data_IF_476317349987
#
_entry.id   IF_476317349987
#
_cell.length_a   1.000
_cell.length_b   1.000
_cell.length_c   1.000
_cell.angle_alpha   90.00
_cell.angle_beta   90.00
_cell.angle_gamma   90.00
#
_symmetry.space_group_name_H-M   'P 1'
#
loop_
_entity.id
_entity.type
_entity.pdbx_description
1 polymer ?
#
# COMPACT_ATOMS: atom_id res chain seq x y z
N UNK A 1 18.14 -1.81 1.85
CA UNK A 1 17.52 -0.34 1.54
C UNK A 1 16.38 -0.17 1.39
N UNK A 2 15.15 0.42 2.17
CA UNK A 2 13.90 0.34 1.84
C UNK A 2 13.02 1.16 0.58
N UNK A 3 11.89 0.65 0.39
CA UNK A 3 11.18 1.44 -0.49
C UNK A 3 9.44 1.28 -0.25
N UNK A 4 9.34 3.14 -0.21
CA UNK A 4 7.93 2.99 -0.24
C UNK A 4 7.16 3.09 -1.35
N UNK A 5 6.50 1.43 -1.76
CA UNK A 5 6.23 0.87 -2.52
C UNK A 5 5.03 1.50 -3.13
N UNK A 6 4.12 1.86 -2.61
CA UNK A 6 2.56 2.79 -3.03
C UNK A 6 2.85 3.80 -1.58
N UNK A 7 2.52 4.96 -1.78
CA UNK A 7 2.03 5.88 -1.25
C UNK A 7 0.86 6.78 -1.10
N UNK A 8 0.13 6.83 -0.05
CA UNK A 8 -1.26 7.50 0.17
C UNK A 8 -2.34 6.76 -1.01
N UNK A 9 -2.11 5.67 -1.31
CA UNK A 9 -3.47 4.95 -2.14
C UNK A 9 -4.27 4.87 -1.29
N UNK A 10 -4.72 5.22 -0.48
CA UNK A 10 -6.51 4.78 1.03
C UNK A 10 -6.63 6.64 0.90
N UNK A 11 -8.09 6.63 0.46
CA UNK A 11 -8.87 7.80 0.66
C UNK A 11 -8.68 7.96 2.23
N UNK A 12 -9.78 9.32 3.23
CA UNK A 12 -10.12 9.60 4.02
C UNK A 12 -11.41 8.38 4.52
N UNK A 13 -11.81 8.44 3.31
CA UNK A 13 -13.26 7.58 4.22
C UNK A 13 -12.69 6.02 4.21
N UNK A 14 -11.19 5.46 4.31
CA UNK A 14 -10.77 4.11 3.71
C UNK A 14 -11.08 3.19 2.82
N UNK A 15 -11.76 3.97 1.20
CA UNK A 15 -11.93 3.49 0.21
C UNK A 15 -10.46 3.52 -0.12
N UNK A 16 -9.82 2.70 -1.09
CA UNK A 16 -8.99 3.11 -2.43
C UNK A 16 -9.07 3.73 -3.21
N UNK A 17 -8.01 4.68 -2.97
CA UNK A 17 -7.97 5.95 -4.00
C UNK A 17 -8.08 5.54 -5.14
N UNK A 18 -9.21 6.51 -6.31
CA UNK A 18 -8.91 6.80 -7.54
C UNK A 18 -8.05 7.78 -7.84
N UNK A 19 -7.37 6.86 -8.47
CA UNK A 19 -6.59 7.16 -9.45
C UNK A 19 -5.92 7.26 -10.78
N UNK A 20 -5.36 7.71 -11.79
CA UNK A 20 -4.75 7.22 -12.99
C UNK A 20 -4.72 5.80 -12.75
N UNK A 21 -3.64 4.86 -12.19
CA UNK A 21 -3.66 3.55 -11.96
C UNK A 21 -4.59 3.08 -11.87
N UNK A 22 -5.66 3.14 -10.82
CA UNK A 22 -6.73 2.53 -10.94
C UNK A 22 -7.10 2.36 -12.32
N UNK A 23 -7.63 3.33 -12.85
CA UNK A 23 -8.18 3.19 -14.16
C UNK A 23 -7.33 2.33 -15.10
N UNK A 24 -5.87 2.50 -15.28
CA UNK A 24 -4.90 1.63 -15.95
C UNK A 24 -5.09 0.07 -15.90
N UNK A 25 -5.09 -0.04 -14.18
CA UNK A 25 -4.76 -1.33 -13.72
C UNK A 25 -6.08 -2.29 -13.47
N UNK A 26 -6.92 -0.99 -12.44
CA UNK A 26 -8.08 -1.52 -11.81
C UNK A 26 -7.66 -1.47 -10.35
N UNK A 27 -8.22 -2.48 -9.32
CA UNK A 27 -8.32 -2.23 -8.02
C UNK A 27 -6.75 -3.20 -7.55
N UNK A 28 -5.87 -3.89 -8.46
CA UNK A 28 -4.88 -4.59 -8.60
C UNK A 28 -4.01 -3.88 -8.27
N UNK A 29 -3.55 -2.03 -8.31
CA UNK A 29 -2.75 -1.46 -8.84
C UNK A 29 -1.75 -1.34 -7.72
N UNK A 30 -1.81 -1.49 -6.48
CA UNK A 30 -1.12 -1.22 -5.30
C UNK A 30 -0.13 -2.84 -5.14
N UNK A 31 -1.41 -3.96 -4.97
CA UNK A 31 -0.87 -5.19 -5.36
C UNK A 31 0.14 -5.88 -6.23
N UNK A 32 -0.03 -5.05 -7.45
CA UNK A 32 1.02 -5.43 -8.53
C UNK A 32 2.38 -4.73 -8.03
N UNK A 33 2.18 -3.52 -7.75
CA UNK A 33 3.52 -2.83 -7.28
C UNK A 33 4.30 -3.61 -6.22
N UNK A 34 3.64 -4.42 -5.01
CA UNK A 34 4.13 -4.92 -4.55
C UNK A 34 5.23 -6.44 -5.74
N UNK A 35 4.28 -6.86 -6.02
CA UNK A 35 4.59 -8.14 -6.71
C UNK A 35 5.69 -7.82 -7.31
N UNK A 36 6.07 -6.46 -8.13
CA UNK A 36 6.89 -6.44 -9.37
C UNK A 36 7.96 -5.54 -8.07
N UNK A 37 7.66 -5.10 -7.59
CA UNK A 37 9.16 -5.09 -6.21
C UNK A 37 9.86 -5.97 -6.14
N UNK A 38 8.86 -6.65 -5.57
CA UNK A 38 9.82 -7.68 -4.85
C UNK A 38 10.36 -8.76 -5.97
N UNK A 39 9.97 -9.00 -7.42
CA UNK A 39 10.53 -9.46 -8.33
C UNK A 39 11.92 -8.23 -8.88
N UNK A 40 11.93 -7.41 -8.37
CA UNK A 40 13.08 -6.13 -9.28
C UNK A 40 13.83 -6.50 -8.03
N UNK A 41 14.03 -6.42 -6.67
CA UNK A 41 14.75 -6.63 -5.91
C UNK A 41 14.47 -7.23 -4.40
N UNK A 42 14.90 -8.63 -4.46
CA UNK A 42 14.25 -9.55 -3.73
C UNK A 42 14.62 -9.03 -2.36
N UNK A 43 15.93 -8.46 -1.81
CA UNK A 43 16.54 -8.02 -0.81
C UNK A 43 16.04 -6.76 -0.06
N UNK A 44 15.18 -5.98 -0.84
CA UNK A 44 15.01 -4.74 -0.44
C UNK A 44 13.72 -5.05 0.81
N UNK A 45 13.21 -4.08 1.41
CA UNK A 45 12.21 -4.00 2.25
C UNK A 45 11.23 -2.88 1.68
N UNK A 46 9.79 -3.54 1.94
CA UNK A 46 8.76 -2.98 0.96
C UNK A 46 7.75 -2.23 2.12
N UNK A 47 7.97 -0.77 2.07
CA UNK A 47 6.72 -0.20 2.43
C UNK A 47 5.62 0.11 1.68
N UNK A 48 4.52 0.27 3.00
CA UNK A 48 2.77 1.37 2.37
C UNK A 48 3.06 2.19 3.18
N UNK A 49 3.50 3.55 2.63
CA UNK A 49 3.58 4.96 3.50
C UNK A 49 2.51 5.56 2.65
N UNK A 50 1.38 6.09 4.36
CA UNK A 50 0.27 7.25 3.82
C UNK A 50 0.71 8.12 5.18
N UNK A 51 -0.05 9.08 4.90
CA UNK A 51 -0.89 10.32 6.23
C UNK A 51 -1.62 10.02 6.66
N UNK A 52 -2.05 10.49 7.87
CA UNK A 52 -3.99 10.50 8.38
C UNK A 52 -3.96 9.23 9.21
N UNK A 53 -3.00 8.16 9.91
CA UNK A 53 -3.57 7.36 10.35
C UNK A 53 -3.65 6.89 11.67
N UNK A 54 -3.91 8.04 12.45
CA UNK A 54 -4.58 8.65 13.74
C UNK A 54 -6.13 8.58 13.16
N UNK A 55 -6.29 9.10 11.95
CA UNK A 55 -7.64 8.72 11.76
C UNK A 55 -8.33 7.10 11.43
N UNK A 56 -9.52 6.96 12.24
CA UNK A 56 -10.08 5.65 12.13
C UNK A 56 -10.52 4.71 10.98
N UNK A 57 -11.16 5.60 10.00
CA UNK A 57 -11.33 5.16 9.19
C UNK A 57 -10.21 4.70 7.64
N UNK A 58 -9.33 5.93 7.40
CA UNK A 58 -8.49 6.07 6.90
C UNK A 58 -7.48 4.79 7.37
N UNK A 59 -7.05 4.67 8.86
CA UNK A 59 -6.46 3.25 9.16
C UNK A 59 -6.92 2.11 9.15
N UNK A 60 -8.18 2.31 9.44
CA UNK A 60 -8.93 0.43 8.89
C UNK A 60 -8.95 0.05 7.42
N UNK A 61 -8.85 1.12 6.64
CA UNK A 61 -8.43 0.94 4.97
C UNK A 61 -7.63 0.21 4.88
N UNK A 62 -6.27 1.14 4.94
CA UNK A 62 -4.81 0.91 5.30
C UNK A 62 -4.68 -0.45 5.91
N UNK A 63 -5.01 -0.96 7.17
CA UNK A 63 -4.93 -2.53 7.82
C UNK A 63 -6.07 -3.22 6.54
N UNK A 64 -7.22 -3.00 5.79
CA UNK A 64 -7.72 -4.02 4.79
C UNK A 64 -6.50 -4.51 3.88
N UNK A 65 -5.95 -3.42 3.12
CA UNK A 65 -5.08 -3.13 2.24
C UNK A 65 -4.00 -3.82 2.58
N UNK A 66 -3.07 -3.79 3.74
CA UNK A 66 -2.23 -4.47 4.41
C UNK A 66 -2.53 -6.14 4.71
N UNK A 67 -3.44 -6.48 5.17
CA UNK A 67 -4.30 -7.72 5.17
C UNK A 67 -4.45 -8.82 3.70
N UNK A 68 -4.52 -8.06 2.86
CA UNK A 68 -5.34 -8.54 1.05
C UNK A 68 -3.96 -8.80 0.69
N UNK A 69 -2.90 -7.89 0.92
CA UNK A 69 -1.33 -8.04 0.47
C UNK A 69 -1.03 -9.46 1.29
N UNK A 70 -1.15 -9.45 2.54
CA UNK A 70 -0.65 -10.87 3.05
C UNK A 70 -1.53 -11.99 2.57
N UNK A 71 -2.43 -11.58 2.38
CA UNK A 71 -3.14 -13.43 2.40
C UNK A 71 -3.10 -13.66 0.91
N UNK A 72 -2.74 -13.00 -0.21
CA UNK A 72 -2.41 -13.23 -1.67
C UNK A 72 -0.55 -13.71 -1.46
N UNK A 73 -0.07 -13.73 -0.40
CA UNK A 73 1.19 -13.64 -0.63
C UNK A 73 2.10 -13.06 -0.91
N UNK A 74 2.31 -11.58 -0.79
CA UNK A 74 2.65 -10.99 -0.95
C UNK A 74 3.93 -9.93 0.01
N UNK A 75 5.23 -9.79 -0.54
CA UNK A 75 6.09 -9.45 0.51
C UNK A 75 5.63 -7.94 1.06
N UNK A 76 4.82 -7.44 2.15
CA UNK A 76 5.12 -6.20 3.06
C UNK A 76 5.91 -6.24 4.04
N UNK A 77 6.95 -5.34 4.21
CA UNK A 77 8.05 -5.41 5.59
C UNK A 77 7.48 -4.44 6.57
N UNK A 78 6.72 -3.39 6.03
CA UNK A 78 6.19 -2.42 6.93
C UNK A 78 5.29 -1.25 6.32
N UNK A 79 5.10 -0.87 7.36
CA UNK A 79 4.20 0.68 7.16
C UNK A 79 5.05 2.24 8.03
N UNK A 80 5.36 3.01 6.21
CA UNK A 80 5.43 4.14 6.80
C UNK A 80 4.47 4.72 7.49
N UNK A 81 4.31 6.01 8.72
CA UNK A 81 3.66 6.82 8.86
C UNK A 81 4.07 8.07 8.79
N UNK A 82 3.92 8.69 7.97
CA UNK A 82 4.09 10.61 7.80
C UNK A 82 4.48 11.37 8.62
N UNK A 83 3.35 10.95 9.52
CA UNK A 83 3.10 11.61 11.35
C UNK A 83 3.27 13.17 10.93
N UNK A 84 2.29 14.15 9.64
CA UNK A 84 2.03 15.22 9.82
C UNK A 84 1.02 16.07 10.52
#
# INVERSE_FOLDING_TARGET
YDWDVGNEAIDEDGSLRKAPWHDGVGDDYVAKAFEFAHEADPDAELYYNDYNLEKPAKRAGVIRLVKDLQARGLRIDGLGIQSH
#
